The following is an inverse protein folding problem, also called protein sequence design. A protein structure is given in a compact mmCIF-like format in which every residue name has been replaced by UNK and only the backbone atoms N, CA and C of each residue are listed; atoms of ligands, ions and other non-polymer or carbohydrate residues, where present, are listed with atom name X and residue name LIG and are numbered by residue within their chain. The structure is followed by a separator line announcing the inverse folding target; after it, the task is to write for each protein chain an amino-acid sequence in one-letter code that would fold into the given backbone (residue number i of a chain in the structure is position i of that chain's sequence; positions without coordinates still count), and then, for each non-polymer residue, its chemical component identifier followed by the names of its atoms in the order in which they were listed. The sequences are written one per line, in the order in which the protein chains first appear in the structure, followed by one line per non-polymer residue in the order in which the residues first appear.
data_IF_250919178649
#
_entry.id   IF_250919178649
#
_cell.length_a   1.000
_cell.length_b   1.000
_cell.length_c   1.000
_cell.angle_alpha   90.00
_cell.angle_beta   90.00
_cell.angle_gamma   90.00
#
_symmetry.space_group_name_H-M   'P 1'
#
loop_
_entity.id
_entity.type
_entity.pdbx_description
1 polymer ?
#
# COMPACT_ATOMS: atom_id res chain seq x y z
N UNK A 1 6.04 -19.04 -25.72
CA UNK A 1 6.04 -18.37 -24.36
C UNK A 1 7.34 -17.75 -23.68
N UNK A 2 7.68 -16.71 -23.45
CA UNK A 2 8.61 -16.71 -22.53
C UNK A 2 8.44 -17.36 -20.59
N UNK A 3 9.24 -17.77 -20.66
CA UNK A 3 9.35 -18.07 -18.97
C UNK A 3 9.39 -16.68 -18.33
N UNK A 4 8.91 -16.57 -17.19
CA UNK A 4 8.70 -15.88 -16.32
C UNK A 4 8.61 -15.96 -14.88
N UNK A 5 9.61 -15.87 -14.28
CA UNK A 5 10.08 -15.80 -12.57
C UNK A 5 9.28 -14.83 -11.79
N UNK A 6 8.28 -14.70 -11.15
CA UNK A 6 7.54 -13.64 -10.31
C UNK A 6 8.18 -14.14 -8.84
N UNK A 7 8.32 -13.37 -8.29
CA UNK A 7 8.75 -13.17 -6.84
C UNK A 7 7.87 -12.90 -6.04
N UNK A 8 7.11 -13.56 -4.94
CA UNK A 8 6.04 -13.02 -3.74
C UNK A 8 6.67 -12.81 -2.63
N UNK A 9 6.72 -12.39 -1.66
CA UNK A 9 6.35 -12.35 0.05
C UNK A 9 5.14 -12.46 0.28
N UNK A 10 4.68 -13.82 0.62
CA UNK A 10 3.76 -13.61 1.35
C UNK A 10 3.43 -13.45 2.59
N UNK A 11 3.04 -11.77 2.87
CA UNK A 11 2.38 -12.03 4.52
C UNK A 11 1.83 -12.14 5.48
N UNK A 12 0.52 -13.07 4.84
CA UNK A 12 -0.64 -13.37 5.78
C UNK A 12 -1.09 -12.53 6.02
N UNK A 13 -0.94 -11.13 5.77
CA UNK A 13 -2.06 -9.72 6.28
C UNK A 13 -2.88 -9.80 5.58
N UNK A 14 -3.60 -10.34 5.10
CA UNK A 14 -4.89 -10.41 4.04
C UNK A 14 -5.22 -9.10 3.69
N UNK A 15 -4.00 -7.87 3.27
CA UNK A 15 -4.25 -6.71 2.87
C UNK A 15 -4.00 -5.99 1.82
N UNK A 16 -4.27 -5.07 1.31
CA UNK A 16 -3.83 -4.10 -0.15
C UNK A 16 -2.21 -5.04 -0.96
N UNK A 17 -1.92 -4.79 -0.34
CA UNK A 17 0.25 -5.57 -0.65
C UNK A 17 -0.45 -6.51 -1.49
N UNK A 18 -1.40 -7.68 -1.35
CA UNK A 18 -1.34 -9.21 -1.35
C UNK A 18 -1.90 -8.93 -2.61
N UNK A 19 -2.56 -8.00 -3.21
CA UNK A 19 -3.59 -8.02 -4.05
C UNK A 19 -3.17 -7.71 -5.34
N UNK A 20 -1.72 -6.96 -5.72
CA UNK A 20 -0.97 -6.93 -6.63
C UNK A 20 -0.53 -7.83 -7.69
N UNK A 21 0.00 -9.01 -6.15
CA UNK A 21 0.78 -10.10 -6.90
C UNK A 21 -0.12 -10.76 -7.74
N UNK A 22 -1.14 -11.20 -6.94
CA UNK A 22 -2.56 -12.18 -7.36
C UNK A 22 -2.99 -11.59 -8.73
N UNK A 23 -3.39 -10.39 -9.36
CA UNK A 23 -3.61 -10.28 -10.37
C UNK A 23 -2.54 -10.17 -11.72
N UNK A 24 -1.27 -9.92 -10.90
CA UNK A 24 -0.22 -10.53 -12.06
C UNK A 24 0.13 -12.11 -12.15
N UNK A 25 -0.37 -12.68 -11.19
CA UNK A 25 -0.29 -14.35 -11.57
C UNK A 25 -1.09 -14.52 -12.10
N UNK A 26 -2.54 -14.05 -11.80
CA UNK A 26 -3.78 -14.12 -13.20
C UNK A 26 -3.27 -13.57 -14.71
N UNK A 27 -2.57 -12.47 -15.06
CA UNK A 27 -2.58 -12.38 -16.09
C UNK A 27 -1.23 -13.05 -16.48
N UNK A 28 -0.43 -12.97 -16.03
CA UNK A 28 1.03 -14.05 -16.59
C UNK A 28 1.13 -15.40 -17.08
N UNK A 29 -0.17 -16.27 -15.95
CA UNK A 29 -0.48 -17.70 -16.15
C UNK A 29 -1.31 -17.69 -18.24
N UNK A 30 -1.16 -16.66 -18.19
CA UNK A 30 -2.16 -16.45 -19.57
C UNK A 30 -1.50 -16.55 -20.57
N UNK A 31 0.51 -15.78 -20.57
CA UNK A 31 0.32 -15.02 -21.84
C UNK A 31 2.09 -15.77 -21.44
N UNK A 32 2.43 -16.09 -20.68
CA UNK A 32 3.75 -16.60 -20.04
C UNK A 32 3.91 -18.44 -19.51
N UNK A 33 5.23 -18.96 -19.38
CA UNK A 33 5.30 -19.97 -18.84
C UNK A 33 5.69 -19.63 -17.21
N UNK A 34 5.44 -19.47 -16.20
CA UNK A 34 5.01 -19.16 -15.06
C UNK A 34 5.80 -19.65 -14.34
N UNK A 35 6.79 -19.35 -13.60
CA UNK A 35 7.27 -19.26 -11.63
C UNK A 35 7.09 -18.67 -10.96
N UNK A 36 6.31 -19.17 -9.97
CA UNK A 36 5.97 -18.10 -8.81
C UNK A 36 6.78 -18.70 -7.52
N UNK A 37 7.86 -17.91 -7.25
CA UNK A 37 8.65 -18.36 -6.30
C UNK A 37 8.38 -16.70 -5.14
N UNK A 38 8.05 -18.33 -3.80
CA UNK A 38 7.14 -17.43 -2.76
C UNK A 38 8.51 -18.11 -1.62
N UNK A 39 7.98 -17.09 -0.20
CA UNK A 39 9.05 -17.06 0.80
C UNK A 39 8.65 -18.23 1.82
N UNK A 40 7.12 -18.34 1.77
CA UNK A 40 6.08 -19.64 2.57
C UNK A 40 5.39 -20.75 1.10
N UNK A 41 5.38 -21.71 1.15
CA UNK A 41 4.43 -22.68 0.63
C UNK A 41 3.42 -22.02 1.40
N UNK A 42 2.05 -21.00 0.81
CA UNK A 42 0.70 -20.53 1.16
C UNK A 42 0.01 -21.43 0.05
N UNK A 43 -1.35 -21.60 0.87
CA UNK A 43 -2.03 -21.81 -0.36
C UNK A 43 -2.45 -20.13 -1.34
N UNK A 44 -1.93 -20.42 -2.04
CA UNK A 44 -1.75 -18.98 -2.88
C UNK A 44 -3.32 -19.31 -3.63
N UNK A 45 -4.37 -20.04 -3.77
CA UNK A 45 -5.71 -20.36 -4.34
C UNK A 45 -6.70 -19.86 -3.54
N UNK A 46 -6.53 -20.14 -1.96
CA UNK A 46 -7.59 -19.95 -1.26
C UNK A 46 -6.90 -18.48 -0.74
N UNK A 47 -6.36 -17.82 -1.02
CA UNK A 47 -6.11 -16.35 -0.99
C UNK A 47 -6.24 -15.85 -2.20
N UNK A 48 -5.80 -16.62 -3.31
CA UNK A 48 -6.84 -15.50 -4.13
C UNK A 48 -8.58 -15.63 -4.45
N UNK A 49 -9.17 -16.67 -3.53
CA UNK A 49 -10.59 -16.99 -3.24
C UNK A 49 -10.73 -15.89 -2.49
N UNK A 50 -10.09 -15.62 -1.50
CA UNK A 50 -10.17 -14.15 -0.16
C UNK A 50 -10.53 -13.43 -1.01
N UNK A 51 -9.57 -12.85 -2.34
CA UNK A 51 -9.60 -11.43 -2.66
C UNK A 51 -10.39 -11.49 -4.64
N UNK A 52 -11.46 -12.62 -4.43
CA UNK A 52 -12.32 -12.57 -5.60
C UNK A 52 -11.39 -12.90 -6.76
N UNK A 53 -10.03 -13.61 -6.66
CA UNK A 53 -9.44 -13.73 -7.86
C UNK A 53 -9.27 -15.22 -8.48
N UNK A 54 -10.16 -15.37 -9.55
CA UNK A 54 -9.71 -16.76 -10.27
C UNK A 54 -8.27 -17.03 -10.60
N UNK A 55 -7.71 -18.01 -10.01
CA UNK A 55 -6.15 -18.45 -10.39
C UNK A 55 -6.24 -20.30 -10.87
N UNK A 56 -5.95 -20.63 -11.51
CA UNK A 56 -5.59 -21.39 -12.22
C UNK A 56 -4.12 -22.38 -11.74
N UNK A 57 -4.37 -23.05 -10.92
CA UNK A 57 -2.92 -23.64 -10.82
C UNK A 57 -2.31 -24.57 -11.10
N UNK A 58 -2.98 -25.49 -12.62
CA UNK A 58 -2.01 -25.67 -13.57
C UNK A 58 -1.53 -25.40 -14.31
N UNK A 59 -1.27 -24.02 -14.60
CA UNK A 59 -0.61 -22.84 -15.45
C UNK A 59 0.40 -22.22 -14.84
N UNK A 60 0.92 -22.68 -13.63
CA UNK A 60 2.27 -21.78 -13.31
C UNK A 60 2.93 -23.45 -12.17
N UNK A 61 4.11 -22.94 -11.86
CA UNK A 61 4.96 -23.85 -11.04
C UNK A 61 5.04 -22.67 -9.99
N UNK A 62 4.73 -23.44 -8.45
CA UNK A 62 5.05 -22.58 -7.13
C UNK A 62 6.47 -23.11 -6.88
N UNK A 63 7.37 -22.47 -5.99
CA UNK A 63 8.53 -22.94 -5.62
C UNK A 63 8.65 -22.13 -4.40
N UNK A 64 9.17 -22.81 -3.40
CA UNK A 64 9.38 -21.62 -2.00
C UNK A 64 10.74 -21.39 -1.65
N UNK A 65 11.25 -20.47 -1.82
CA UNK A 65 13.04 -20.12 -1.63
C UNK A 65 13.32 -20.03 -0.46
N UNK A 66 12.37 -20.15 0.29
CA UNK A 66 13.20 -20.15 2.24
C UNK A 66 13.12 -21.59 2.80
N UNK A 67 13.95 -22.10 3.44
CA UNK A 67 13.49 -23.84 4.37
C UNK A 67 11.93 -23.34 4.54
N UNK A 68 11.90 -24.95 4.49
CA UNK A 68 10.72 -25.66 4.90
C UNK A 68 10.49 -25.02 6.15
N UNK A 69 11.21 -24.62 7.46
CA UNK A 69 11.19 -24.48 8.59
C UNK A 69 10.99 -22.74 8.86
N UNK A 70 10.90 -21.99 7.95
CA UNK A 70 11.17 -20.55 8.06
C UNK A 70 9.93 -20.15 8.78
N UNK A 71 10.37 -19.08 9.42
CA UNK A 71 9.83 -18.16 10.52
C UNK A 71 10.14 -16.72 10.29
N UNK A 72 8.73 -15.86 9.56
CA UNK A 72 8.66 -14.64 8.75
C UNK A 72 9.02 -13.60 10.11
N UNK A 73 8.66 -14.25 11.11
CA UNK A 73 9.42 -13.17 12.58
C UNK A 73 10.92 -13.42 12.94
N UNK A 74 11.69 -14.06 11.70
CA UNK A 74 13.11 -14.37 12.86
C UNK A 74 13.74 -14.37 11.54
N UNK A 75 14.36 -12.82 10.65
CA UNK A 75 15.23 -12.61 9.59
C UNK A 75 16.48 -12.68 10.23
N UNK A 76 17.08 -13.73 9.58
CA UNK A 76 18.49 -13.89 9.46
C UNK A 76 19.18 -14.00 8.69
N UNK A 77 20.66 -13.41 8.39
CA UNK A 77 21.65 -13.06 6.97
C UNK A 77 21.71 -14.84 6.35
N UNK A 78 21.62 -15.41 6.88
CA UNK A 78 21.58 -16.90 6.46
C UNK A 78 20.32 -17.13 5.32
N UNK A 79 18.84 -16.80 5.94
CA UNK A 79 17.90 -16.83 5.42
C UNK A 79 17.88 -15.86 4.13
N UNK A 80 18.44 -14.57 4.29
CA UNK A 80 18.74 -13.67 3.05
C UNK A 80 18.91 -14.48 1.64
N UNK A 81 20.29 -15.24 2.34
CA UNK A 81 21.27 -16.01 1.65
C UNK A 81 20.66 -17.44 0.99
N UNK A 82 20.47 -17.84 1.59
CA UNK A 82 18.91 -18.98 1.52
C UNK A 82 18.34 -18.59 0.18
N UNK A 83 17.69 -18.21 0.52
CA UNK A 83 16.27 -17.08 -0.75
C UNK A 83 17.36 -16.43 -1.88
N UNK A 84 18.52 -15.73 -2.02
CA UNK A 84 18.91 -15.34 -2.83
C UNK A 84 20.05 -16.52 -4.08
N UNK A 85 20.14 -17.74 -3.26
CA UNK A 85 20.58 -18.65 -4.02
C UNK A 85 19.61 -19.03 -4.56
N UNK A 86 18.42 -19.49 -4.32
CA UNK A 86 17.40 -19.81 -5.40
C UNK A 86 16.91 -19.26 -5.69
N UNK A 87 16.35 -17.64 -5.77
CA UNK A 87 15.98 -17.14 -7.24
C UNK A 87 17.33 -16.83 -7.37
N UNK A 88 17.89 -16.81 -7.66
CA UNK A 88 19.35 -16.77 -8.70
C UNK A 88 19.33 -18.25 -9.29
N UNK A 89 18.96 -19.30 -8.78
CA UNK A 89 18.98 -20.52 -9.60
C UNK A 89 17.63 -20.67 -10.57
N UNK A 90 16.57 -19.90 -9.74
CA UNK A 90 15.53 -19.97 -10.74
C UNK A 90 15.52 -19.02 -11.85
N UNK A 91 15.99 -17.98 -11.77
CA UNK A 91 16.27 -16.46 -12.43
C UNK A 91 17.23 -17.08 -13.80
N UNK A 92 18.07 -18.01 -13.65
CA UNK A 92 19.06 -18.39 -15.17
C UNK A 92 17.76 -19.09 -15.71
N UNK A 93 17.09 -19.57 -15.51
CA UNK A 93 16.06 -20.40 -16.56
C UNK A 93 14.64 -19.31 -16.97
N UNK A 94 14.87 -18.38 -16.09
CA UNK A 94 13.70 -16.97 -16.78
C UNK A 94 14.40 -16.26 -17.64
N UNK A 95 13.48 -15.88 -18.65
CA UNK A 95 13.69 -14.86 -19.68
C UNK A 95 13.28 -13.25 -19.12
N UNK A 96 12.59 -13.13 -18.05
CA UNK A 96 11.78 -12.18 -17.23
C UNK A 96 12.47 -12.63 -15.98
N UNK A 97 12.54 -11.37 -15.11
CA UNK A 97 12.49 -11.61 -13.34
C UNK A 97 11.32 -10.61 -12.67
N UNK A 98 10.22 -10.89 -12.21
CA UNK A 98 9.65 -9.56 -11.73
C UNK A 98 9.26 -9.98 -9.96
N UNK A 99 9.80 -8.99 -9.15
CA UNK A 99 9.16 -8.88 -7.67
C UNK A 99 8.06 -8.00 -7.63
N UNK A 100 7.47 -8.26 -6.74
CA UNK A 100 6.19 -7.50 -6.47
C UNK A 100 6.14 -7.36 -5.02
N UNK A 101 7.32 -7.48 -4.30
CA UNK A 101 7.31 -7.85 -2.81
C UNK A 101 8.30 -6.75 -2.17
N UNK A 102 9.60 -6.39 -2.54
CA UNK A 102 10.62 -5.24 -2.33
C UNK A 102 11.71 -5.61 -3.55
N UNK A 103 12.80 -4.79 -3.08
CA UNK A 103 13.88 -5.37 -4.04
C UNK A 103 14.47 -6.35 -4.18
N UNK A 104 14.74 -7.36 -4.99
CA UNK A 104 15.15 -8.56 -4.73
C UNK A 104 16.21 -8.68 -5.91
N UNK A 105 17.37 -9.38 -5.45
CA UNK A 105 18.51 -9.78 -6.09
C UNK A 105 18.10 -11.30 -7.49
N UNK A 106 18.02 -11.18 -8.50
CA UNK A 106 17.64 -12.23 -8.94
C UNK A 106 19.21 -12.48 -9.80
N UNK A 107 20.08 -11.82 -9.57
CA UNK A 107 21.58 -11.79 -10.17
C UNK A 107 21.43 -11.27 -11.44
N UNK A 108 20.81 -11.28 -11.99
CA UNK A 108 20.09 -10.71 -13.59
C UNK A 108 19.59 -9.14 -13.41
N UNK A 109 19.40 -8.37 -14.60
CA UNK A 109 18.36 -7.20 -14.51
C UNK A 109 16.69 -8.20 -14.26
N UNK A 110 15.99 -7.10 -13.78
CA UNK A 110 14.48 -7.47 -13.27
C UNK A 110 13.90 -6.19 -13.27
N UNK A 111 12.32 -6.30 -13.19
CA UNK A 111 11.46 -5.85 -12.67
C UNK A 111 10.76 -5.62 -11.06
N UNK A 112 10.82 -4.40 -10.76
CA UNK A 112 11.04 -4.36 -8.98
C UNK A 112 9.91 -3.44 -8.72
N UNK A 113 8.52 -4.00 -8.22
CA UNK A 113 7.67 -2.95 -7.87
C UNK A 113 7.83 -3.33 -6.24
N UNK A 114 7.42 -1.57 -6.32
CA UNK A 114 7.89 -1.24 -4.42
C UNK A 114 6.40 -1.02 -3.96
N UNK A 115 5.71 -1.14 -3.20
CA UNK A 115 4.38 -1.52 -2.13
C UNK A 115 4.30 -0.93 -1.08
N UNK A 116 5.87 -0.62 -0.32
CA UNK A 116 6.07 0.06 1.05
C UNK A 116 7.16 0.41 1.17
N UNK A 117 7.11 2.14 1.55
CA UNK A 117 8.48 2.80 2.00
C UNK A 117 9.33 2.01 3.29
N UNK A 118 8.94 0.72 3.21
CA UNK A 118 10.01 -0.40 4.16
C UNK A 118 10.89 -1.09 3.43
N UNK A 119 11.73 -0.53 3.21
CA UNK A 119 12.35 -1.49 1.87
C UNK A 119 13.59 -2.58 2.55
N UNK A 120 13.38 -2.50 3.86
CA UNK A 120 14.31 -3.45 4.42
C UNK A 120 15.72 -2.80 4.78
N UNK A 121 15.62 -1.39 4.32
CA UNK A 121 17.10 -0.59 4.79
C UNK A 121 16.83 0.02 6.28
N UNK A 122 17.33 -0.12 7.07
CA UNK A 122 16.91 -0.28 8.68
C UNK A 122 17.12 1.67 8.73
N UNK A 123 17.94 2.11 7.76
CA UNK A 123 18.12 3.41 7.82
C UNK A 123 17.06 4.81 7.33
N UNK A 124 16.66 3.79 5.97
CA UNK A 124 15.61 4.37 5.57
C UNK A 124 14.18 4.05 6.64
N UNK A 125 13.62 3.25 6.92
CA UNK A 125 12.86 3.16 7.70
C UNK A 125 12.42 3.54 8.70
N UNK A 126 14.17 3.98 9.69
CA UNK A 126 14.12 4.92 10.84
C UNK A 126 13.69 6.21 10.20
N UNK A 127 14.41 7.09 9.20
CA UNK A 127 14.15 7.94 8.57
C UNK A 127 12.15 8.23 8.43
N UNK A 128 11.68 7.32 7.92
CA UNK A 128 10.26 7.49 7.44
C UNK A 128 9.73 7.50 9.02
N UNK A 129 9.86 6.44 9.71
CA UNK A 129 8.98 6.23 11.10
C UNK A 129 9.37 8.04 11.73
N UNK A 130 10.65 8.59 11.91
CA UNK A 130 10.89 9.99 12.98
C UNK A 130 11.92 10.32 12.32
N UNK A 131 11.92 11.25 11.09
CA UNK A 131 12.64 12.32 10.43
C UNK A 131 13.60 13.19 11.01
N UNK A 132 13.36 13.26 12.32
CA UNK A 132 13.55 14.20 13.53
C UNK A 132 14.87 12.91 14.43
N UNK A 133 14.76 12.00 14.22
CA UNK A 133 15.11 10.60 14.86
C UNK A 133 16.09 10.08 14.59
N UNK A 134 17.62 10.83 14.05
CA UNK A 134 18.78 9.90 13.91
C UNK A 134 18.74 8.73 15.18
N UNK A 135 18.21 7.50 14.29
CA UNK A 135 18.58 6.32 15.25
C UNK A 135 19.97 5.76 15.29
N UNK A 136 20.53 5.93 16.83
CA UNK A 136 21.97 5.64 16.81
C UNK A 136 21.88 4.49 17.17
N UNK A 137 22.41 3.27 16.30
CA UNK A 137 22.31 2.46 16.34
C UNK A 137 23.66 1.71 16.75
N UNK A 138 23.74 1.21 17.93
CA UNK A 138 24.62 0.89 18.66
C UNK A 138 25.92 0.27 18.01
N UNK A 139 26.75 0.52 18.00
CA UNK A 139 28.25 0.00 17.58
C UNK A 139 28.40 -1.33 17.18
N UNK A 140 27.51 -2.20 17.77
CA UNK A 140 27.67 -4.03 17.67
C UNK A 140 26.96 -4.00 16.19
N UNK A 141 25.61 -3.30 15.90
CA UNK A 141 24.50 -3.43 14.82
C UNK A 141 25.38 -3.04 13.80
N UNK A 142 26.27 -1.38 13.95
CA UNK A 142 26.53 -1.02 12.55
C UNK A 142 28.06 -1.73 12.06
N UNK A 143 28.82 -3.25 12.57
CA UNK A 143 29.91 -3.46 12.62
C UNK A 143 29.32 -5.01 11.98
N UNK A 144 28.22 -5.38 12.72
CA UNK A 144 27.49 -6.81 11.71
C UNK A 144 27.44 -6.43 10.67
N UNK A 145 26.54 -4.84 10.56
CA UNK A 145 26.02 -4.72 8.76
C UNK A 145 27.20 -4.88 7.60
N UNK A 146 28.21 -4.34 8.33
CA UNK A 146 29.41 -3.80 8.01
C UNK A 146 30.27 -5.17 7.38
N UNK A 147 30.52 -5.80 7.94
CA UNK A 147 30.79 -7.40 8.02
C UNK A 147 29.13 -8.07 6.77
N UNK A 148 28.42 -7.89 7.17
CA UNK A 148 27.37 -8.54 6.08
C UNK A 148 27.89 -7.95 4.60
N UNK A 149 28.04 -6.20 4.68
CA UNK A 149 27.47 -5.88 2.95
C UNK A 149 29.02 -5.43 2.61
N UNK A 150 30.06 -5.26 3.40
CA UNK A 150 31.22 -4.65 2.97
C UNK A 150 32.13 -6.84 2.30
N UNK A 151 31.77 -7.64 3.37
CA UNK A 151 32.49 -9.08 2.81
C UNK A 151 31.60 -10.28 2.81
N UNK A 152 30.56 -10.08 3.39
CA UNK A 152 29.47 -11.49 2.93
C UNK A 152 28.78 -11.59 1.61
N UNK A 153 28.11 -10.67 1.47
CA UNK A 153 27.43 -10.58 -0.15
C UNK A 153 28.22 -9.98 -1.10
N UNK A 154 29.75 -9.39 -1.44
CA UNK A 154 30.32 -9.72 -2.22
C UNK A 154 30.68 -10.88 -2.36
N UNK A 155 31.78 -11.67 -1.36
CA UNK A 155 31.94 -13.28 -1.50
C UNK A 155 30.72 -14.38 -1.94
N UNK A 156 29.71 -13.49 -1.45
CA UNK A 156 28.38 -14.65 -2.32
C UNK A 156 27.95 -14.26 -3.65
N UNK A 157 28.29 -13.11 -4.01
CA UNK A 157 28.05 -12.73 -5.54
C UNK A 157 26.60 -12.04 -5.46
N UNK A 158 26.67 -11.52 -3.98
CA UNK A 158 25.03 -10.55 -3.85
C UNK A 158 25.39 -9.07 -3.70
N UNK A 159 24.03 -8.32 -4.78
CA UNK A 159 23.90 -7.11 -5.10
C UNK A 159 23.28 -6.06 -3.66
N UNK A 160 24.01 -4.98 -3.45
CA UNK A 160 23.34 -4.31 -2.31
C UNK A 160 21.95 -3.38 -2.87
N UNK A 161 21.06 -3.78 -2.10
CA UNK A 161 19.91 -2.93 -2.79
C UNK A 161 20.31 -1.13 -3.30
N UNK A 162 21.10 -0.60 -3.50
CA UNK A 162 21.19 0.48 -3.81
C UNK A 162 21.91 0.42 -4.94
N UNK A 163 23.31 -0.83 -5.29
CA UNK A 163 23.38 -1.11 -6.32
C UNK A 163 22.32 -1.76 -7.47
N UNK A 164 21.54 -2.05 -7.09
CA UNK A 164 20.03 -3.18 -7.55
C UNK A 164 19.47 -2.02 -7.89
N UNK A 165 19.16 -0.94 -7.08
CA UNK A 165 18.25 0.11 -7.58
C UNK A 165 18.64 1.22 -8.87
N UNK A 166 20.19 1.74 -8.42
CA UNK A 166 20.91 2.32 -8.88
C UNK A 166 21.61 1.64 -10.62
N UNK A 167 21.32 0.15 -10.83
CA UNK A 167 21.93 -0.12 -11.90
C UNK A 167 20.76 0.29 -13.08
N UNK A 168 21.14 0.71 -14.65
CA UNK A 168 20.35 1.43 -15.18
C UNK A 168 19.40 0.25 -16.16
N UNK A 169 20.36 -1.09 -16.11
CA UNK A 169 19.28 -2.11 -16.68
C UNK A 169 17.98 -2.78 -15.75
N UNK A 170 18.01 -2.00 -14.52
CA UNK A 170 16.84 -2.50 -13.64
C UNK A 170 15.70 -1.36 -13.58
N UNK A 171 14.66 -2.38 -13.79
CA UNK A 171 13.55 -1.15 -13.76
C UNK A 171 12.49 -1.21 -12.76
N UNK A 172 12.48 0.14 -11.56
CA UNK A 172 11.58 0.04 -10.80
C UNK A 172 10.57 0.61 -10.88
N UNK A 173 9.38 0.19 -10.14
CA UNK A 173 7.92 0.40 -10.17
C UNK A 173 7.54 0.97 -8.72
N UNK A 174 8.05 2.33 -8.60
CA UNK A 174 6.77 2.79 -7.37
C UNK A 174 5.80 2.83 -7.17
N UNK A 175 5.54 2.94 -6.30
CA UNK A 175 3.42 2.57 -6.30
C UNK A 175 2.93 3.66 -6.07
N UNK A 176 3.73 5.30 -6.16
CA UNK A 176 3.27 6.47 -6.51
C UNK A 176 4.54 7.41 -6.58
N UNK A 177 3.96 8.64 -7.03
CA UNK A 177 5.49 9.99 -7.89
C UNK A 177 6.01 9.97 -5.98
N UNK A 178 4.95 10.01 -4.83
CA UNK A 178 5.51 10.37 -3.71
C UNK A 178 6.91 9.21 -3.40
N UNK A 179 6.66 8.24 -3.54
CA UNK A 179 7.62 6.98 -3.28
C UNK A 179 8.75 6.76 -4.55
N UNK A 180 8.52 7.57 -5.53
CA UNK A 180 9.61 7.62 -6.47
C UNK A 180 10.45 8.76 -6.04
N UNK A 181 10.00 9.90 -5.80
CA UNK A 181 10.55 11.08 -5.08
C UNK A 181 11.40 10.71 -4.26
N UNK A 182 10.67 10.39 -3.45
CA UNK A 182 11.39 9.84 -2.04
C UNK A 182 12.92 8.72 -2.37
N UNK A 183 12.82 8.03 -3.09
CA UNK A 183 13.44 6.85 -3.33
C UNK A 183 14.72 7.75 -3.81
N UNK A 184 14.01 8.59 -5.22
CA UNK A 184 15.15 9.32 -5.80
C UNK A 184 16.31 10.57 -4.75
N UNK A 185 15.71 11.00 -3.62
CA UNK A 185 16.33 12.06 -2.73
C UNK A 185 17.36 11.25 -2.10
N UNK A 186 16.94 10.05 -1.88
CA UNK A 186 18.09 8.73 -1.01
C UNK A 186 19.05 8.15 -2.28
N UNK A 187 18.66 7.62 -2.89
CA UNK A 187 19.59 7.12 -3.76
C UNK A 187 20.22 7.52 -5.01
N UNK A 188 19.41 8.55 -5.76
CA UNK A 188 20.08 9.24 -6.58
C UNK A 188 18.94 8.57 -7.81
N UNK A 189 19.02 9.37 -8.70
CA UNK A 189 18.17 8.79 -10.51
C UNK A 189 18.39 7.40 -10.57
N UNK A 190 17.34 7.09 -10.77
CA UNK A 190 16.98 5.31 -11.38
C UNK A 190 16.03 5.15 -12.60
N UNK A 191 15.94 4.20 -12.95
CA UNK A 191 15.21 3.95 -14.24
C UNK A 191 14.12 3.38 -13.41
N UNK A 192 12.99 4.31 -13.82
CA UNK A 192 11.41 4.48 -12.86
C UNK A 192 10.24 4.25 -13.83
N UNK A 193 9.19 3.73 -13.06
CA UNK A 193 8.38 4.18 -14.30
C UNK A 193 7.20 3.95 -12.89
N UNK A 194 6.26 5.29 -12.53
CA UNK A 194 4.99 5.02 -11.35
C UNK A 194 3.96 3.93 -11.93
N UNK A 195 3.87 3.06 -11.01
CA UNK A 195 2.73 1.91 -11.35
C UNK A 195 1.96 1.90 -9.88
N UNK A 196 0.74 2.32 -10.26
CA UNK A 196 -0.13 2.61 -9.02
C UNK A 196 -0.75 1.41 -8.87
N UNK A 197 -1.02 0.67 -7.53
CA UNK A 197 -1.30 -0.38 -7.09
C UNK A 197 -2.87 -0.77 -7.51
N UNK A 198 -3.43 -1.68 -7.75
CA UNK A 198 -4.78 -1.68 -7.71
C UNK A 198 -5.42 -1.86 -6.67
N UNK A 199 -7.15 -1.42 -6.63
CA UNK A 199 -8.19 -1.41 -5.26
C UNK A 199 -9.04 -2.79 -5.37
N UNK A 200 -9.64 -2.83 -3.99
CA UNK A 200 -10.05 -4.39 -3.93
C UNK A 200 -11.74 -4.24 -4.15
N UNK A 201 -12.05 -2.79 -4.35
CA UNK A 201 -13.34 -2.19 -4.99
C UNK A 201 -13.70 -2.00 -6.26
N UNK A 202 -15.17 -2.66 -6.21
CA UNK A 202 -15.14 -1.97 -7.63
C UNK A 202 -16.40 -1.41 -7.97
N UNK A 203 -15.84 0.05 -8.89
CA UNK A 203 -16.10 1.50 -8.80
C UNK A 203 -18.15 1.22 -9.32
N UNK A 204 -18.50 1.21 -8.51
CA UNK A 204 -20.31 1.04 -9.06
C UNK A 204 -20.86 2.12 -9.06
N UNK A 205 -21.48 2.59 -10.33
CA UNK A 205 -22.52 3.44 -10.36
C UNK A 205 -23.91 3.53 -9.87
N UNK A 206 -24.05 2.07 -9.27
CA UNK A 206 -25.34 1.90 -8.53
C UNK A 206 -25.24 2.24 -7.18
N UNK A 207 -24.91 3.41 -6.47
CA UNK A 207 -25.09 3.42 -4.77
C UNK A 207 -27.16 3.68 -5.38
N UNK A 208 -27.63 2.96 -4.60
CA UNK A 208 -28.97 3.16 -4.31
C UNK A 208 -29.33 3.20 -2.71
N UNK A 209 -28.54 3.30 -1.79
CA UNK A 209 -28.76 3.46 -0.80
C UNK A 209 -28.32 5.32 -0.67
N UNK A 210 -29.33 5.69 0.53
CA UNK A 210 -29.31 6.86 0.66
C UNK A 210 -27.73 7.31 1.75
N UNK A 211 -27.24 8.12 1.24
CA UNK A 211 -26.25 8.94 1.85
C UNK A 211 -26.48 9.67 2.79
N UNK A 212 -25.86 9.15 4.30
CA UNK A 212 -26.16 10.19 5.21
C UNK A 212 -24.77 11.48 5.13
N UNK A 213 -25.79 12.60 4.74
CA UNK A 213 -25.12 14.14 4.95
C UNK A 213 -24.07 14.59 5.92
N UNK A 214 -24.14 13.58 7.20
CA UNK A 214 -23.33 14.46 7.87
C UNK A 214 -22.48 13.48 8.74
N UNK A 215 -22.48 11.76 7.90
CA UNK A 215 -21.97 10.69 8.25
C UNK A 215 -20.24 11.35 7.44
N UNK A 216 -18.91 10.72 8.47
CA UNK A 216 -17.66 10.75 7.90
C UNK A 216 -17.41 9.24 8.39
N UNK A 217 -16.44 8.72 7.37
CA UNK A 217 -16.16 7.61 7.32
C UNK A 217 -14.64 7.65 7.72
N UNK A 218 -13.74 6.26 8.24
CA UNK A 218 -12.44 6.28 8.27
C UNK A 218 -12.60 4.39 7.99
N UNK A 219 -12.16 4.14 7.17
CA UNK A 219 -11.44 2.19 7.17
C UNK A 219 -9.79 2.33 6.96
N UNK A 220 -9.17 1.51 8.17
CA UNK A 220 -7.85 0.91 8.01
C UNK A 220 -7.65 0.58 9.34
N UNK A 221 -5.76 -0.28 9.30
CA UNK A 221 -5.74 -0.39 10.79
C UNK A 221 -5.59 0.89 11.74
N UNK A 222 -6.07 0.10 13.21
CA UNK A 222 -5.99 1.14 14.13
C UNK A 222 -4.89 1.54 14.90
N UNK A 223 -3.59 1.79 14.28
CA UNK A 223 -2.81 1.33 14.36
C UNK A 223 -2.05 3.48 14.93
N UNK A 224 -1.18 3.65 15.80
CA UNK A 224 -0.99 4.81 16.37
C UNK A 224 -0.56 5.42 15.19
N UNK A 225 0.17 5.26 13.85
CA UNK A 225 0.55 5.47 12.77
C UNK A 225 -0.09 6.31 12.02
N UNK A 226 -1.27 5.79 12.18
CA UNK A 226 -2.72 6.33 11.40
C UNK A 226 -3.24 7.24 12.12
N UNK A 227 -2.87 7.99 13.32
CA UNK A 227 -3.49 9.14 13.99
C UNK A 227 -4.87 8.95 13.77
N UNK A 228 -5.96 8.46 14.48
CA UNK A 228 -7.11 8.14 14.39
C UNK A 228 -8.10 9.47 15.86
N UNK A 229 -6.79 9.49 16.61
CA UNK A 229 -7.45 10.92 17.48
C UNK A 229 -7.16 12.36 16.59
N UNK A 230 -6.18 12.36 15.95
CA UNK A 230 -6.36 13.80 15.13
C UNK A 230 -7.62 13.46 14.00
N UNK A 231 -7.69 12.72 13.58
CA UNK A 231 -9.49 12.75 13.16
C UNK A 231 -10.44 13.33 13.77
N UNK A 232 -10.55 12.76 15.05
CA UNK A 232 -11.54 12.49 16.00
C UNK A 232 -11.80 14.41 16.43
N UNK A 233 -10.50 14.44 16.44
CA UNK A 233 -10.26 16.30 16.57
C UNK A 233 -10.62 17.17 15.53
N UNK A 234 -10.24 16.50 14.38
CA UNK A 234 -10.71 17.11 12.91
C UNK A 234 -12.36 17.48 13.10
N UNK A 235 -12.96 16.24 13.23
CA UNK A 235 -14.47 16.16 13.26
C UNK A 235 -15.10 17.08 14.71
N UNK A 236 -14.27 16.84 16.06
CA UNK A 236 -14.88 18.00 17.11
C UNK A 236 -14.28 19.13 16.51
N UNK A 237 -13.49 19.74 15.65
CA UNK A 237 -13.34 21.00 15.48
C UNK A 237 -14.18 20.97 14.33
N UNK A 238 -14.76 20.62 13.38
CA UNK A 238 -15.73 21.15 12.25
C UNK A 238 -17.28 20.91 13.13
N UNK A 239 -17.45 20.47 13.83
CA UNK A 239 -18.64 20.34 14.72
C UNK A 239 -19.13 21.38 15.47
N UNK A 240 -17.99 22.20 16.05
CA UNK A 240 -17.84 23.09 16.83
C UNK A 240 -18.24 24.66 16.03
N UNK A 241 -17.63 24.55 14.46
CA UNK A 241 -17.33 25.53 13.86
C UNK A 241 -18.86 25.89 13.28
N UNK A 242 -19.52 24.41 12.71
CA UNK A 242 -20.61 24.66 11.76
C UNK A 242 -22.27 24.32 12.73
N UNK A 243 -21.76 23.74 14.17
CA UNK A 243 -22.72 23.90 14.70
C UNK A 243 -23.83 22.09 14.33
N UNK A 244 -23.37 21.59 13.70
CA UNK A 244 -23.68 20.46 12.80
C UNK A 244 -23.83 19.52 13.53
N UNK A 245 -24.86 18.46 13.40
CA UNK A 245 -24.23 16.98 14.20
C UNK A 245 -24.02 15.60 13.61
N UNK A 246 -22.65 16.35 13.17
CA UNK A 246 -21.95 15.18 12.16
C UNK A 246 -21.00 14.08 13.32
N UNK A 247 -21.67 12.55 12.11
CA UNK A 247 -21.09 11.70 12.79
C UNK A 247 -20.18 11.19 12.17
N UNK A 248 -19.05 10.62 13.63
CA UNK A 248 -17.82 10.12 12.91
C UNK A 248 -17.65 8.14 12.87
N UNK A 249 -17.28 7.40 12.13
CA UNK A 249 -17.30 6.20 12.01
C UNK A 249 -16.07 5.44 11.56
N UNK A 250 -15.50 4.92 12.40
CA UNK A 250 -14.03 4.49 12.31
C UNK A 250 -14.54 2.72 12.30
N UNK A 251 -13.68 2.40 11.30
CA UNK A 251 -13.98 0.99 10.71
C UNK A 251 -12.39 0.47 10.69
N UNK A 252 -12.01 -0.63 11.62
CA UNK A 252 -10.56 -1.40 11.90
C UNK A 252 -11.07 -1.78 13.37
N UNK A 253 -9.44 -2.71 13.50
CA UNK A 253 -9.29 -3.75 14.56
C UNK A 253 -8.59 -2.81 15.46
N UNK A 254 -9.77 -2.56 17.28
CA UNK A 254 -8.83 -1.59 18.31
C UNK A 254 -7.69 -2.64 19.36
N UNK A 255 -7.94 -3.88 18.89
CA UNK A 255 -7.32 -4.84 19.59
C UNK A 255 -5.88 -4.85 19.02
N UNK A 256 -5.48 -4.30 17.82
CA UNK A 256 -3.81 -4.26 17.21
C UNK A 256 -2.81 -3.99 18.13
N UNK A 257 -2.44 -2.55 19.04
CA UNK A 257 -2.40 -2.09 19.66
C UNK A 257 -3.10 -2.11 20.77
N UNK A 258 -3.01 -2.62 22.47
CA UNK A 258 -4.16 -2.44 23.18
C UNK A 258 -4.08 -0.96 23.85
N UNK A 259 -3.29 -0.79 24.30
CA UNK A 259 -2.66 0.64 24.42
C UNK A 259 -3.58 1.74 23.97
N UNK A 260 -2.83 1.44 22.69
CA UNK A 260 -3.90 2.36 21.58
C UNK A 260 -5.44 2.32 21.71
N UNK A 261 -5.81 1.44 21.17
CA UNK A 261 -7.19 0.89 20.94
C UNK A 261 -7.55 1.14 22.53
N UNK A 262 -7.12 1.21 23.47
CA UNK A 262 -7.81 1.60 25.13
C UNK A 262 -7.85 2.95 25.33
N UNK A 263 -7.18 3.82 24.49
CA UNK A 263 -6.87 5.43 24.31
C UNK A 263 -8.10 5.79 23.55
N UNK A 264 -8.69 4.89 22.65
CA UNK A 264 -9.61 5.27 21.62
C UNK A 264 -10.75 4.98 21.96
N UNK A 265 -11.30 3.76 22.69
CA UNK A 265 -12.00 3.18 23.54
C UNK A 265 -12.46 4.19 24.50
N UNK A 266 -11.87 4.93 25.66
CA UNK A 266 -12.46 6.13 26.36
C UNK A 266 -12.68 7.03 24.89
N UNK A 267 -12.06 7.69 24.72
CA UNK A 267 -12.45 8.70 23.88
C UNK A 267 -13.84 8.32 23.14
N UNK A 268 -14.65 7.66 22.63
CA UNK A 268 -15.92 7.27 22.10
C UNK A 268 -17.00 6.90 23.07
N UNK A 269 -16.31 6.69 25.04
CA UNK A 269 -17.30 6.65 25.90
C UNK A 269 -17.86 8.09 26.19
N UNK A 270 -16.75 9.22 25.57
CA UNK A 270 -16.88 10.54 25.88
C UNK A 270 -17.58 11.21 24.74
N UNK A 271 -17.70 10.23 23.99
CA UNK A 271 -18.49 11.25 22.56
C UNK A 271 -19.60 10.88 21.72
N UNK A 272 -20.83 10.56 21.74
CA UNK A 272 -21.74 10.28 21.32
C UNK A 272 -21.86 9.96 19.87
N UNK A 273 -21.36 11.04 19.02
CA UNK A 273 -21.02 10.75 17.61
C UNK A 273 -20.18 10.20 17.03
N UNK A 274 -18.94 9.58 18.13
CA UNK A 274 -18.25 8.92 18.11
C UNK A 274 -18.03 7.37 17.43
N UNK A 275 -18.57 6.47 16.60
CA UNK A 275 -18.36 5.14 16.33
C UNK A 275 -17.26 4.30 16.09
N UNK A 276 -17.14 3.23 16.43
CA UNK A 276 -16.29 2.10 16.41
C UNK A 276 -16.99 0.90 16.19
N UNK A 277 -16.81 0.25 14.82
CA UNK A 277 -17.66 -0.51 14.21
C UNK A 277 -16.88 -2.18 14.14
N UNK A 278 -15.49 -1.91 14.41
CA UNK A 278 -14.75 -3.23 13.90
C UNK A 278 -14.23 -3.53 12.42
N UNK A 279 -13.79 -4.49 12.34
CA UNK A 279 -13.30 -4.88 11.47
C UNK A 279 -14.51 -5.22 10.36
N UNK A 280 -14.42 -4.52 9.21
CA UNK A 280 -15.02 -4.57 7.70
C UNK A 280 -14.57 -5.60 6.64
N UNK A 281 -15.21 -6.46 6.25
CA UNK A 281 -14.67 -6.84 4.78
C UNK A 281 -15.82 -7.53 3.72
N UNK A 282 -15.52 -7.13 1.99
CA UNK A 282 -16.32 -7.41 0.98
C UNK A 282 -17.62 -6.84 1.32
N UNK A 283 -18.64 -6.95 1.21
CA UNK A 283 -19.60 -6.22 1.09
C UNK A 283 -20.36 -5.19 2.01
N UNK A 284 -20.05 -5.95 3.53
CA UNK A 284 -20.11 -4.94 4.49
C UNK A 284 -19.17 -3.93 4.81
N UNK A 285 -18.21 -3.41 4.62
CA UNK A 285 -16.85 -2.53 3.99
C UNK A 285 -17.52 -1.40 2.96
N UNK A 286 -18.10 -2.65 1.39
CA UNK A 286 -18.74 -1.60 1.06
C UNK A 286 -20.11 -0.39 1.34
N UNK A 287 -20.85 -1.36 1.98
CA UNK A 287 -21.88 -0.57 2.20
C UNK A 287 -21.38 0.21 3.34
N UNK A 288 -20.48 0.48 4.46
CA UNK A 288 -19.73 1.60 4.92
C UNK A 288 -19.35 1.91 4.34
N UNK A 289 -18.48 2.22 3.68
CA UNK A 289 -17.99 3.63 3.09
C UNK A 289 -18.95 4.42 2.12
N UNK A 290 -20.16 3.49 1.37
CA UNK A 290 -21.14 4.00 0.31
C UNK A 290 -21.96 4.46 1.34
N UNK A 291 -22.34 4.64 2.91
CA UNK A 291 -23.49 4.74 3.98
C UNK A 291 -22.99 6.33 3.97
N UNK A 292 -21.39 7.06 4.16
CA UNK A 292 -20.95 8.02 4.32
C UNK A 292 -20.93 9.19 3.27
N UNK A 293 -21.03 10.30 3.77
CA UNK A 293 -20.63 11.28 2.23
C UNK A 293 -19.08 11.94 2.21
N UNK A 294 -18.42 11.71 3.79
CA UNK A 294 -16.85 12.32 3.68
C UNK A 294 -16.31 11.31 4.13
N UNK A 295 -15.09 11.25 4.13
CA UNK A 295 -14.07 10.17 4.64
C UNK A 295 -13.05 11.29 4.64
N UNK A 296 -11.76 10.91 5.84
CA UNK A 296 -10.32 12.13 6.08
C UNK A 296 -9.42 10.77 6.23
N UNK A 297 -8.19 11.45 5.66
CA UNK A 297 -6.95 10.56 6.25
C UNK A 297 -6.52 11.40 6.61
N UNK A 298 -5.46 10.76 7.99
CA UNK A 298 -4.24 11.26 8.66
C UNK A 298 -2.58 11.04 8.67
N UNK A 299 -2.65 9.86 7.72
CA UNK A 299 -1.43 9.56 8.32
C UNK A 299 -0.40 10.75 7.19
N UNK A 300 0.60 11.05 7.40
CA UNK A 300 1.41 11.85 6.49
C UNK A 300 1.91 11.07 5.24
N UNK A 301 2.92 9.95 5.93
CA UNK A 301 3.90 9.12 5.33
C UNK A 301 3.26 8.39 4.56
N UNK A 302 1.83 8.26 4.26
CA UNK A 302 1.29 6.97 3.27
C UNK A 302 2.13 7.21 1.74
N UNK A 303 2.43 5.74 1.49
CA UNK A 303 3.05 5.27 0.53
C UNK A 303 2.07 5.63 -0.69
N UNK A 304 0.98 4.76 -0.54
CA UNK A 304 -0.04 5.05 -1.74
C UNK A 304 -1.18 5.95 -1.12
N UNK A 305 -1.76 5.09 -0.63
CA UNK A 305 -3.20 5.18 0.43
C UNK A 305 -4.39 4.31 -0.33
N UNK A 306 -4.62 2.96 -0.34
CA UNK A 306 -5.42 1.91 -1.26
C UNK A 306 -6.90 2.80 -0.42
N UNK A 307 -7.38 2.87 1.08
CA UNK A 307 -8.11 3.43 1.59
C UNK A 307 -8.70 4.58 0.86
N UNK A 308 -7.88 6.03 0.48
CA UNK A 308 -8.09 6.90 -0.13
C UNK A 308 -9.01 6.39 -1.25
N UNK A 309 -8.39 5.57 -2.35
CA UNK A 309 -8.96 5.36 -3.95
C UNK A 309 -10.36 4.42 -3.22
N UNK A 310 -10.46 3.88 -2.02
CA UNK A 310 -11.64 2.87 -2.18
C UNK A 310 -12.71 3.82 -1.37
N UNK A 311 -12.23 5.08 -0.72
CA UNK A 311 -13.05 6.35 -0.12
C UNK A 311 -13.88 6.83 -2.10
N UNK A 312 -12.64 7.48 -2.62
CA UNK A 312 -13.17 8.20 -3.60
C UNK A 312 -14.47 7.29 -4.75
N UNK A 313 -13.48 5.71 -4.89
CA UNK A 313 -14.53 4.99 -5.74
C UNK A 313 -16.06 4.51 -4.72
N UNK A 314 -16.30 4.60 -3.15
CA UNK A 314 -17.12 4.81 -3.01
C UNK A 314 -17.91 6.07 -2.44
N UNK A 315 -17.98 6.77 -3.85
CA UNK A 315 -18.60 8.45 -3.73
C UNK A 315 -17.81 9.42 -2.75
N UNK A 316 -17.16 8.97 -1.80
CA UNK A 316 -17.09 9.94 -0.73
C UNK A 316 -15.99 11.36 -0.95
N UNK A 317 -16.57 12.33 -0.77
CA UNK A 317 -15.63 13.17 -0.95
C UNK A 317 -14.29 13.30 0.03
N UNK A 318 -13.35 12.92 0.09
CA UNK A 318 -12.09 12.83 0.91
C UNK A 318 -11.12 13.85 0.92
N UNK A 319 -10.74 14.08 2.74
CA UNK A 319 -10.10 14.97 2.54
C UNK A 319 -8.57 14.07 3.28
N UNK A 320 -7.69 14.56 2.69
CA UNK A 320 -6.04 14.25 3.09
C UNK A 320 -5.27 15.22 3.25
N UNK A 321 -3.97 14.77 4.04
CA UNK A 321 -3.28 15.59 4.34
C UNK A 321 -2.61 15.73 2.79
N UNK A 322 -1.67 17.06 2.95
CA UNK A 322 -1.01 17.50 1.78
C UNK A 322 0.40 16.79 1.68
N UNK A 323 0.99 15.89 2.35
CA UNK A 323 2.05 15.07 2.53
C UNK A 323 2.19 13.51 2.32
N UNK A 324 2.98 12.98 1.56
CA UNK A 324 3.05 11.34 1.28
C UNK A 324 2.21 11.18 -0.42
N UNK A 325 1.68 9.93 -0.44
CA UNK A 325 0.95 9.32 -1.75
C UNK A 325 -0.48 9.93 -1.68
N UNK A 326 -0.89 10.39 -0.74
CA UNK A 326 -2.19 10.57 -1.17
C UNK A 326 -2.85 11.75 -1.74
N UNK A 327 -2.21 12.65 -1.24
CA UNK A 327 -2.95 14.05 -2.49
C UNK A 327 -2.82 14.13 -3.83
N UNK A 328 -1.75 12.93 -4.19
CA UNK A 328 -1.81 12.45 -5.84
C UNK A 328 -3.14 11.91 -6.10
N UNK A 329 -3.31 11.17 -5.23
CA UNK A 329 -5.01 10.15 -5.37
C UNK A 329 -6.05 11.08 -5.31
N UNK A 330 -5.94 12.34 -4.58
CA UNK A 330 -7.41 12.77 -4.35
C UNK A 330 -7.36 13.97 -5.14
N UNK A 331 -5.69 14.89 -6.21
CA UNK A 331 -5.45 15.75 -6.93
C UNK A 331 -6.24 17.34 -6.68
N UNK A 332 -6.34 17.41 -5.41
CA UNK A 332 -6.53 19.12 -5.42
C UNK A 332 -6.79 20.05 -4.23
N UNK A 333 -6.10 20.39 -4.23
CA UNK A 333 -5.58 21.61 -2.86
C UNK A 333 -6.57 21.92 -2.34
N UNK A 334 -8.28 22.01 -2.46
CA UNK A 334 -8.91 22.70 -1.36
C UNK A 334 -9.55 21.27 -0.86
N UNK A 335 -8.92 19.72 -1.08
CA UNK A 335 -9.43 18.82 -0.03
C UNK A 335 -7.96 18.57 0.50
N UNK A 336 -6.89 19.17 -0.03
CA UNK A 336 -5.55 18.20 0.89
C UNK A 336 -5.31 19.93 2.20
N UNK A 337 -4.91 19.34 3.15
CA UNK A 337 -4.50 19.92 4.15
C UNK A 337 -3.28 19.40 4.84
N UNK A 338 -2.45 20.74 5.61
CA UNK A 338 -0.98 21.15 6.23
C UNK A 338 -1.54 21.03 7.67
N UNK A 339 -2.35 21.25 8.68
CA UNK A 339 -2.66 21.15 9.83
C UNK A 339 -4.50 20.58 9.83
N UNK A 340 -4.31 19.81 10.86
CA UNK A 340 -5.33 19.71 11.67
C UNK A 340 -6.66 20.61 11.78
N UNK A 341 -6.12 22.39 12.05
CA UNK A 341 -7.05 22.70 11.76
C UNK A 341 -7.95 23.80 10.64
N UNK A 342 -7.08 23.21 9.53
CA UNK A 342 -7.47 23.19 7.79
C UNK A 342 -8.38 22.27 7.67
N UNK A 343 -8.07 21.02 8.06
CA UNK A 343 -8.77 20.21 7.67
C UNK A 343 -10.23 19.65 8.33
N UNK A 344 -10.64 20.65 9.34
CA UNK A 344 -11.55 21.06 10.03
C UNK A 344 -12.48 22.09 9.50
N UNK A 345 -11.83 23.00 8.98
CA UNK A 345 -12.31 24.12 8.07
C UNK A 345 -12.65 23.82 6.85
N UNK A 346 -12.23 22.73 6.16
CA UNK A 346 -12.05 22.23 4.79
C UNK A 346 -13.76 21.62 4.76
N UNK A 347 -13.72 20.38 6.09
CA UNK A 347 -14.83 19.95 6.66
C UNK A 347 -16.25 20.87 6.70
N UNK A 348 -15.65 21.78 7.56
CA UNK A 348 -16.79 22.65 8.04
C UNK A 348 -17.43 23.38 6.53
N UNK A 349 -16.43 23.91 5.62
CA UNK A 349 -16.49 24.19 4.55
C UNK A 349 -17.33 23.59 3.49
N UNK A 350 -17.38 21.97 3.46
CA UNK A 350 -18.01 21.45 2.75
C UNK A 350 -19.44 21.05 3.09
N UNK A 351 -19.52 21.61 4.41
CA UNK A 351 -20.93 20.95 5.12
C UNK A 351 -22.43 22.32 4.77
N UNK A 352 -21.74 23.40 4.95
CA UNK A 352 -22.22 24.72 4.97
C UNK A 352 -22.19 25.43 3.62
N UNK A 353 -20.98 24.99 2.54
CA UNK A 353 -21.38 25.13 1.06
C UNK A 353 -22.09 24.17 0.16
N UNK A 354 -23.41 24.59 -0.08
CA UNK A 354 -23.76 23.00 -1.25
C UNK A 354 -23.43 22.81 -2.25
N UNK A 355 -22.56 24.43 -3.27
CA UNK A 355 -22.11 25.01 -4.44
C UNK A 355 -20.26 23.85 -4.29
N UNK A 356 -19.88 24.30 -3.24
CA UNK A 356 -18.38 24.02 -3.21
C UNK A 356 -18.69 22.17 -2.80
N UNK A 357 -19.36 22.21 -2.39
CA UNK A 357 -19.57 20.58 -1.56
C UNK A 357 -19.91 19.96 -3.43
N UNK A 358 -20.49 20.22 -3.76
CA UNK A 358 -21.11 19.19 -5.16
C UNK A 358 -19.70 19.80 -5.98
N UNK A 359 -18.91 21.07 -6.42
CA UNK A 359 -18.06 20.96 -7.24
C UNK A 359 -17.14 19.79 -6.53
N UNK A 360 -16.63 19.52 -5.28
CA UNK A 360 -16.34 18.51 -4.93
C UNK A 360 -16.26 17.11 -5.04
N UNK A 361 -17.74 16.68 -5.24
CA UNK A 361 -18.23 15.39 -5.29
C UNK A 361 -17.64 15.24 -6.54
N UNK A 362 -18.00 16.12 -7.73
CA UNK A 362 -17.54 15.91 -9.09
C UNK A 362 -16.10 15.49 -9.11
N UNK A 363 -15.43 16.37 -8.90
CA UNK A 363 -14.32 16.36 -8.96
C UNK A 363 -13.34 14.97 -8.51
N UNK A 364 -14.16 14.24 -7.21
CA UNK A 364 -13.68 13.43 -6.63
C UNK A 364 -14.10 11.99 -7.67
N UNK A 365 -15.55 12.40 -7.76
CA UNK A 365 -15.79 11.02 -8.37
C UNK A 365 -15.24 11.00 -10.05
N UNK A 366 -14.44 12.13 -10.78
CA UNK A 366 -13.66 11.87 -11.99
C UNK A 366 -12.55 11.09 -11.59
N UNK A 367 -11.74 11.69 -10.25
CA UNK A 367 -10.42 11.11 -9.66
C UNK A 367 -10.85 9.76 -9.15
N UNK A 368 -11.66 8.87 -9.10
CA UNK A 368 -12.45 7.62 -8.68
C UNK A 368 -11.94 7.02 -10.20
N UNK A 369 -12.34 7.47 -11.06
CA UNK A 369 -12.09 7.02 -13.01
C UNK A 369 -10.63 6.36 -13.09
N UNK A 370 -10.14 7.19 -12.67
CA UNK A 370 -8.98 7.12 -13.14
C UNK A 370 -7.79 5.77 -12.25
N UNK A 371 -8.54 5.41 -11.11
CA UNK A 371 -8.39 4.17 -10.23
C UNK A 371 -8.92 3.28 -10.36
N UNK A 372 -10.12 2.87 -10.89
CA UNK A 372 -10.99 2.22 -11.61
C UNK A 372 -10.33 1.05 -11.84
N UNK A 373 -10.96 -0.33 -11.79
CA UNK A 373 -10.41 -1.69 -12.24
C UNK A 373 -9.92 -2.09 -13.46
N UNK A 374 -11.25 -1.18 -14.62
CA UNK A 374 -10.78 -1.22 -15.61
C UNK A 374 -9.37 -0.74 -15.79
N UNK A 375 -9.49 0.54 -15.49
CA UNK A 375 -8.05 1.72 -16.12
C UNK A 375 -6.93 0.83 -15.12
N UNK A 376 -7.04 -0.12 -14.32
CA UNK A 376 -6.13 -0.05 -13.84
C UNK A 376 -5.05 -1.72 -14.62
N UNK A 377 -6.52 -2.36 -15.03
CA UNK A 377 -6.15 -3.69 -15.59
C UNK A 377 -5.94 -3.46 -17.36
N UNK A 378 -5.97 -2.28 -17.72
CA UNK A 378 -5.32 -1.80 -18.96
C UNK A 378 -4.01 -1.12 -19.00
N UNK A 379 -3.70 -0.64 -17.83
CA UNK A 379 -2.63 -0.54 -17.58
C UNK A 379 -1.46 -1.70 -17.24
N UNK A 380 -1.99 -2.47 -16.61
CA UNK A 380 -1.06 -3.52 -16.12
C UNK A 380 -0.85 -4.47 -17.85
N UNK A 381 -2.09 -4.36 -18.36
CA UNK A 381 -1.96 -5.67 -19.73
C UNK A 381 -0.62 -4.88 -20.33
N UNK A 382 -0.98 -3.31 -20.81
CA UNK A 382 0.14 -2.59 -21.43
C UNK A 382 1.61 -2.88 -20.79
N UNK A 383 1.63 -2.76 -19.39
CA UNK A 383 3.09 -2.78 -18.79
C UNK A 383 3.55 -4.27 -18.94
N UNK A 384 2.95 -5.28 -18.96
CA UNK A 384 2.93 -6.43 -19.05
C UNK A 384 3.51 -7.07 -20.28
N UNK A 385 2.97 -6.65 -21.38
CA UNK A 385 3.28 -6.37 -22.77
C UNK A 385 4.26 -6.03 -23.13
N UNK A 386 4.95 -4.89 -22.39
CA UNK A 386 5.91 -4.15 -22.65
C UNK A 386 7.39 -5.21 -22.01
N UNK A 387 7.10 -5.16 -20.87
CA UNK A 387 8.10 -6.29 -20.03
C UNK A 387 8.36 -7.45 -20.98
N UNK A 388 7.58 -8.20 -21.23
CA UNK A 388 7.60 -9.19 -22.44
C UNK A 388 8.45 -9.20 -23.69
N UNK A 389 8.07 -7.30 -24.10
CA UNK A 389 8.88 -7.26 -25.45
C UNK A 389 10.22 -6.87 -25.00
N UNK A 390 11.03 -6.47 -23.91
CA UNK A 390 12.16 -5.93 -23.61
C UNK A 390 13.28 -6.94 -23.33
N UNK A 391 12.52 -8.52 -22.76
CA UNK A 391 13.43 -9.26 -22.27
C UNK A 391 13.98 -9.98 -23.56
#
# INVERSE_FOLDING_TARGET
MKNVLLYYSFTFALGGGDYLPLIFIKALQKISNLTVAVDLACNIEHTAKTFGIDIDMSRMKVVQVTPPDYNPRKHTAILSFYRFIHLKRLARKADVCISTASIMDFGKPSHQFINVLAFGDDDFTAYVQNPAAHVRRGTKARIKRFLSDAILRPLLGMRSKRSIICDPREHIYPNSMFVESFMKSFYGPFNSTVFYPPTLLESQSDATEERDPLKVVYIGRIIPEKRIEDLIGIVEKARAITGTDIRFHVAGRLDQTPSYGQKLSRMAQERDWLVFTGALYGDEKKRFLQSGSYAIHAERIEAFGISVVEYLQSGNITIVPDEGGTPEIVNSPDLAYHTNEEAARILAHLLTDAEFREQQRTHCAERARVFSREAYLKRQDELLERILRMS
#
